data_IF_320824147107
#
_entry.id   IF_320824147107
#
_cell.length_a   1.000
_cell.length_b   1.000
_cell.length_c   1.000
_cell.angle_alpha   90.00
_cell.angle_beta   90.00
_cell.angle_gamma   90.00
#
_symmetry.space_group_name_H-M   'P 1'
#
loop_
_entity.id
_entity.type
_entity.pdbx_description
1 polymer ?
#
# COMPACT_ATOMS: atom_id res chain seq x y z
N UNK A 1 -60.99 44.59 10.17
CA UNK A 1 -60.27 45.53 9.31
C UNK A 1 -59.19 45.10 10.37
N UNK A 2 -58.06 44.59 10.36
CA UNK A 2 -57.45 43.75 9.04
C UNK A 2 -56.20 43.00 9.42
N UNK A 3 -55.98 41.70 9.72
CA UNK A 3 -54.36 41.10 9.76
C UNK A 3 -53.69 42.00 9.64
N UNK A 4 -52.65 42.16 10.46
CA UNK A 4 -51.01 42.56 10.69
C UNK A 4 -50.22 41.47 10.54
N UNK A 5 -49.75 41.63 9.03
CA UNK A 5 -48.87 40.26 8.71
C UNK A 5 -47.14 40.79 9.34
N UNK A 6 -46.91 39.73 10.07
CA UNK A 6 -45.42 39.70 10.44
C UNK A 6 -44.38 39.70 9.09
N UNK A 7 -43.35 40.71 8.83
CA UNK A 7 -42.57 40.20 8.06
C UNK A 7 -41.06 41.11 8.77
N UNK A 8 -40.38 40.48 9.32
CA UNK A 8 -38.94 40.85 10.12
C UNK A 8 -38.04 41.41 9.17
N UNK A 9 -37.28 41.94 8.58
CA UNK A 9 -36.44 42.50 7.84
C UNK A 9 -34.95 42.32 8.77
N UNK A 10 -34.52 40.98 8.41
CA UNK A 10 -33.20 40.85 8.94
C UNK A 10 -32.18 41.14 7.11
N UNK A 11 -31.98 42.11 6.68
CA UNK A 11 -30.93 42.39 5.91
C UNK A 11 -30.06 42.70 6.28
N UNK A 12 -28.61 42.25 5.99
CA UNK A 12 -27.50 42.09 5.41
C UNK A 12 -26.93 43.25 6.67
N UNK A 13 -26.30 42.46 7.22
CA UNK A 13 -24.84 43.11 7.80
C UNK A 13 -23.27 42.58 7.30
N UNK A 14 -22.70 42.39 6.45
CA UNK A 14 -21.25 42.10 5.73
C UNK A 14 -20.51 42.52 6.81
N UNK A 15 -20.03 41.09 7.39
CA UNK A 15 -18.62 41.38 7.84
C UNK A 15 -18.04 40.33 6.93
N UNK A 16 -17.03 41.02 5.73
CA UNK A 16 -15.46 40.05 5.10
C UNK A 16 -14.91 39.48 6.52
N UNK A 17 -14.66 38.31 6.58
CA UNK A 17 -13.61 37.79 7.23
C UNK A 17 -13.13 37.55 5.56
N UNK A 18 -12.16 37.98 5.16
CA UNK A 18 -10.98 37.87 4.32
C UNK A 18 -10.08 36.56 4.79
N UNK A 19 -10.27 35.70 4.75
CA UNK A 19 -9.52 34.39 5.69
C UNK A 19 -9.00 34.23 4.29
N UNK A 20 -7.59 34.83 3.92
CA UNK A 20 -6.54 34.35 3.58
C UNK A 20 -5.71 33.18 4.44
N UNK A 21 -6.24 32.07 3.46
CA UNK A 21 -6.25 30.36 4.36
C UNK A 21 -5.34 30.44 2.89
N UNK A 22 -3.79 30.62 3.34
CA UNK A 22 -2.69 30.29 2.11
C UNK A 22 -2.97 28.87 2.38
N UNK A 23 -3.79 28.59 0.95
CA UNK A 23 -4.00 27.14 0.01
C UNK A 23 -2.19 26.74 -0.33
N UNK A 24 -1.68 26.84 0.37
CA UNK A 24 0.11 25.71 0.44
C UNK A 24 -0.82 24.55 0.24
N UNK A 25 -1.34 23.95 -1.25
CA UNK A 25 -1.95 22.90 -1.38
C UNK A 25 -0.62 21.70 -0.54
N UNK A 26 -1.06 20.76 -0.70
CA UNK A 26 -0.35 19.49 -0.38
C UNK A 26 1.30 19.66 -0.80
N UNK A 27 2.30 19.49 -0.71
CA UNK A 27 3.69 19.65 -0.55
C UNK A 27 3.68 18.24 -2.00
N UNK A 28 4.24 19.19 -3.22
CA UNK A 28 4.42 18.58 -4.39
C UNK A 28 5.20 17.59 -4.12
N UNK A 29 4.93 16.25 -4.47
CA UNK A 29 5.46 14.87 -4.24
C UNK A 29 6.39 15.07 -5.36
N UNK A 30 7.68 14.96 -5.02
CA UNK A 30 9.30 14.71 -6.00
C UNK A 30 8.86 13.83 -6.81
N UNK A 31 9.37 14.37 -8.25
CA UNK A 31 8.97 14.01 -9.25
C UNK A 31 10.23 12.70 -9.32
N UNK A 32 9.62 11.32 -9.09
CA UNK A 32 10.57 10.66 -8.67
C UNK A 32 11.23 9.87 -10.09
N UNK A 33 10.77 9.96 -11.53
CA UNK A 33 11.16 9.34 -12.55
C UNK A 33 12.49 10.10 -12.92
N UNK A 34 12.62 11.64 -12.87
CA UNK A 34 13.92 12.63 -12.84
C UNK A 34 14.77 12.69 -11.67
N UNK A 35 14.29 12.07 -10.63
CA UNK A 35 15.39 12.10 -9.82
C UNK A 35 15.68 10.84 -9.63
N UNK A 36 15.68 9.69 -10.28
CA UNK A 36 16.62 8.93 -10.51
C UNK A 36 17.19 8.69 -11.78
N UNK A 37 16.66 9.08 -12.57
CA UNK A 37 17.40 9.96 -14.20
C UNK A 37 16.95 8.66 -14.99
N UNK A 38 15.69 8.89 -14.90
CA UNK A 38 14.89 8.33 -16.12
C UNK A 38 14.61 9.49 -16.82
N UNK A 39 14.44 9.26 -18.07
CA UNK A 39 13.79 10.58 -19.47
C UNK A 39 12.78 9.62 -19.84
N UNK A 40 12.19 10.80 -20.66
CA UNK A 40 11.19 10.10 -21.64
C UNK A 40 11.92 9.49 -22.52
N UNK A 41 11.78 8.54 -23.31
CA UNK A 41 12.02 7.28 -24.18
C UNK A 41 13.22 6.42 -23.44
N UNK A 42 13.15 6.51 -22.18
CA UNK A 42 14.15 5.28 -21.40
C UNK A 42 13.23 4.29 -21.20
N UNK A 43 14.41 3.15 -21.50
CA UNK A 43 13.85 1.73 -22.00
C UNK A 43 14.11 1.24 -20.22
N UNK A 44 12.65 0.41 -19.66
CA UNK A 44 12.72 -0.12 -19.01
C UNK A 44 12.15 -1.51 -18.70
N UNK A 45 12.48 -2.29 -18.17
CA UNK A 45 11.60 -4.63 -18.38
C UNK A 45 10.98 -4.21 -17.04
N UNK A 46 9.66 -4.19 -16.92
CA UNK A 46 8.64 -4.51 -15.79
C UNK A 46 8.62 -5.97 -15.71
N UNK A 47 8.55 -6.47 -14.36
CA UNK A 47 7.95 -7.75 -13.90
C UNK A 47 6.43 -8.22 -13.78
N UNK A 48 6.61 -8.83 -15.02
CA UNK A 48 4.93 -9.73 -14.70
C UNK A 48 5.39 -11.24 -14.09
N UNK A 49 3.68 -11.60 -13.95
CA UNK A 49 3.68 -13.22 -13.25
C UNK A 49 2.59 -13.50 -14.38
N UNK A 50 3.05 -14.79 -14.94
CA UNK A 50 2.14 -14.98 -15.58
C UNK A 50 1.96 -16.58 -15.24
N UNK A 51 0.20 -16.76 -15.04
CA UNK A 51 -0.53 -17.39 -14.68
C UNK A 51 -0.74 -18.81 -16.22
N UNK A 52 -0.03 -19.80 -15.88
CA UNK A 52 -0.60 -20.90 -16.98
C UNK A 52 -1.67 -21.97 -16.80
N UNK A 53 -2.63 -22.15 -17.80
CA UNK A 53 -3.84 -23.20 -17.29
C UNK A 53 -2.66 -24.64 -16.63
N UNK A 54 -2.10 -25.19 -16.43
CA UNK A 54 -1.28 -25.68 -15.35
C UNK A 54 -0.88 -25.34 -14.49
N UNK A 55 -1.30 -24.51 -13.65
CA UNK A 55 -1.17 -23.95 -12.43
C UNK A 55 -0.15 -23.28 -12.09
N UNK A 56 1.31 -23.83 -13.40
CA UNK A 56 2.65 -22.98 -13.02
C UNK A 56 2.36 -21.26 -13.10
N UNK A 57 2.65 -20.33 -12.02
CA UNK A 57 3.14 -19.20 -12.14
C UNK A 57 4.83 -19.40 -12.55
N UNK A 58 4.91 -18.84 -13.92
CA UNK A 58 6.30 -18.09 -14.19
C UNK A 58 6.63 -16.58 -14.47
N UNK A 59 7.85 -16.27 -13.76
CA UNK A 59 7.91 -14.50 -14.05
C UNK A 59 8.28 -14.41 -15.44
N UNK A 60 8.48 -13.25 -15.75
CA UNK A 60 8.65 -12.15 -17.55
C UNK A 60 9.03 -11.04 -16.92
N UNK A 61 10.46 -10.85 -17.60
CA UNK A 61 10.81 -8.72 -18.01
C UNK A 61 10.39 -8.71 -18.75
N UNK A 62 9.62 -8.03 -19.47
CA UNK A 62 8.66 -7.35 -20.41
C UNK A 62 9.46 -5.67 -20.53
N UNK A 63 10.39 -5.60 -21.75
CA UNK A 63 10.60 -4.80 -22.37
C UNK A 63 9.44 -3.54 -22.35
N UNK A 64 9.66 -2.20 -21.89
CA UNK A 64 8.90 -0.82 -22.12
C UNK A 64 9.23 0.52 -22.72
N UNK A 65 8.68 1.15 -22.27
CA UNK A 65 9.27 2.43 -23.16
C UNK A 65 8.71 3.34 -22.31
N UNK A 66 9.72 4.36 -21.40
CA UNK A 66 8.57 5.84 -20.90
C UNK A 66 8.46 6.60 -21.41
N UNK A 67 7.26 6.25 -22.08
CA UNK A 67 6.49 7.17 -23.22
C UNK A 67 6.22 8.79 -23.50
N UNK A 68 5.48 8.95 -22.56
CA UNK A 68 4.77 10.50 -22.22
C UNK A 68 4.83 10.70 -20.52
N UNK A 69 4.85 11.75 -19.94
CA UNK A 69 3.95 11.96 -18.90
C UNK A 69 2.87 12.51 -18.99
N UNK A 70 2.05 12.56 -18.17
CA UNK A 70 0.11 12.64 -18.34
C UNK A 70 0.14 14.13 -17.85
N UNK A 71 0.22 15.44 -18.33
CA UNK A 71 0.07 16.53 -17.58
C UNK A 71 -0.86 16.90 -16.75
N UNK A 72 -0.84 17.10 -15.35
CA UNK A 72 -1.83 17.54 -14.75
C UNK A 72 -2.76 16.59 -13.94
N UNK A 73 -2.04 15.13 -14.57
CA UNK A 73 -2.96 14.25 -13.87
C UNK A 73 -1.50 13.54 -12.54
N UNK A 74 -2.35 13.15 -11.47
CA UNK A 74 -1.82 12.79 -10.52
C UNK A 74 -2.55 11.16 -10.30
N UNK A 75 -1.90 10.39 -9.40
CA UNK A 75 -2.37 9.41 -8.58
C UNK A 75 -3.35 10.39 -7.20
N UNK A 76 -3.84 9.52 -6.37
CA UNK A 76 -4.60 10.14 -5.56
C UNK A 76 -3.50 10.23 -3.94
N UNK A 77 -2.20 9.84 -4.60
CA UNK A 77 -1.42 10.98 -3.41
C UNK A 77 -0.48 12.08 -4.04
N UNK A 78 -1.29 12.65 -5.16
CA UNK A 78 -0.29 13.58 -5.67
C UNK A 78 1.05 13.69 -6.53
N UNK A 79 1.08 11.58 -6.66
CA UNK A 79 2.54 11.58 -7.67
C UNK A 79 2.07 11.65 -9.02
N UNK A 80 2.90 12.12 -9.81
CA UNK A 80 2.89 12.05 -11.24
C UNK A 80 2.68 10.97 -12.04
N UNK A 81 1.57 10.68 -12.94
CA UNK A 81 1.16 9.60 -13.78
C UNK A 81 2.04 9.42 -15.11
N UNK A 82 2.17 8.54 -15.89
CA UNK A 82 3.10 8.54 -16.73
C UNK A 82 2.56 7.53 -17.87
N UNK A 83 2.67 7.72 -18.68
CA UNK A 83 2.27 6.24 -20.07
C UNK A 83 3.88 5.51 -20.28
N UNK A 84 3.48 4.12 -19.81
CA UNK A 84 4.53 3.42 -20.22
C UNK A 84 3.94 2.70 -21.42
N UNK A 85 4.66 2.29 -22.74
CA UNK A 85 4.51 1.77 -24.10
C UNK A 85 5.17 0.49 -23.71
N UNK A 86 4.33 -0.72 -23.99
CA UNK A 86 5.08 -1.82 -23.62
C UNK A 86 5.52 -2.20 -25.11
N UNK A 87 6.45 -3.39 -25.98
CA UNK A 87 6.64 -4.07 -27.06
C UNK A 87 5.37 -4.90 -27.28
N UNK A 88 5.30 -5.05 -28.26
CA UNK A 88 4.41 -6.52 -29.03
C UNK A 88 5.27 -7.38 -28.64
N UNK A 89 4.23 -8.45 -28.41
CA UNK A 89 4.99 -9.70 -27.68
C UNK A 89 3.63 -10.54 -28.07
N UNK A 90 3.94 -11.30 -29.15
CA UNK A 90 3.46 -12.05 -30.36
C UNK A 90 2.85 -13.69 -29.30
N UNK A 91 4.44 -14.08 -28.87
CA UNK A 91 4.16 -15.32 -27.79
C UNK A 91 3.34 -15.68 -26.65
N UNK A 92 2.68 -14.12 -26.74
CA UNK A 92 2.02 -13.98 -25.05
C UNK A 92 1.14 -13.52 -25.76
N UNK A 93 0.22 -13.21 -27.01
CA UNK A 93 -0.84 -12.47 -27.75
C UNK A 93 -1.01 -11.42 -27.57
N UNK A 94 0.02 -10.32 -27.54
CA UNK A 94 -0.17 -9.23 -27.33
C UNK A 94 0.97 -8.80 -28.55
N UNK A 95 0.00 -8.61 -29.92
CA UNK A 95 0.81 -8.49 -30.79
C UNK A 95 0.93 -6.78 -31.07
N UNK A 96 0.24 -5.91 -30.81
CA UNK A 96 0.38 -4.40 -30.58
C UNK A 96 1.49 -4.24 -29.35
N UNK A 97 1.67 -3.27 -29.55
CA UNK A 97 2.04 -2.42 -28.59
C UNK A 97 1.35 -1.39 -27.85
N UNK A 98 1.03 -2.17 -26.31
CA UNK A 98 0.17 -1.47 -25.33
C UNK A 98 0.50 -0.26 -24.78
N UNK A 99 -0.29 0.62 -24.20
CA UNK A 99 0.22 1.82 -23.56
C UNK A 99 -0.48 1.61 -22.04
N UNK A 100 0.20 1.88 -21.18
CA UNK A 100 -0.20 1.95 -19.58
C UNK A 100 0.30 2.66 -19.03
N UNK A 101 -1.33 3.07 -17.85
CA UNK A 101 -0.89 4.38 -17.21
C UNK A 101 -0.45 3.99 -15.91
N UNK A 102 0.75 4.46 -15.14
CA UNK A 102 1.46 4.42 -14.37
C UNK A 102 1.95 5.44 -13.12
N UNK A 103 2.08 5.21 -12.00
CA UNK A 103 3.01 5.87 -11.12
C UNK A 103 3.93 5.54 -10.65
N UNK A 104 5.19 5.83 -10.64
CA UNK A 104 6.41 5.77 -9.60
C UNK A 104 5.97 5.82 -8.56
N UNK A 105 6.50 4.63 -7.37
CA UNK A 105 6.58 4.72 -6.06
C UNK A 105 7.66 4.49 -5.37
N UNK A 106 9.04 3.94 -5.83
CA UNK A 106 10.04 4.02 -5.62
C UNK A 106 10.84 3.51 -6.79
N UNK A 107 12.26 3.60 -6.47
CA UNK A 107 13.60 3.38 -7.43
C UNK A 107 13.71 2.15 -8.12
N UNK A 108 12.47 1.01 -8.06
CA UNK A 108 12.40 -0.24 -8.69
C UNK A 108 10.94 -0.69 -8.69
N UNK A 109 10.03 -0.16 -8.31
CA UNK A 109 8.93 0.00 -7.87
C UNK A 109 7.72 0.86 -8.50
N UNK A 110 6.76 0.73 -9.56
CA UNK A 110 5.91 1.41 -10.01
C UNK A 110 4.21 0.67 -10.03
N UNK A 111 3.57 1.59 -10.02
CA UNK A 111 1.76 0.92 -9.57
C UNK A 111 1.44 1.18 -11.04
N UNK A 112 0.71 0.37 -11.62
CA UNK A 112 -0.30 0.26 -12.85
C UNK A 112 -1.71 0.79 -12.52
N UNK A 113 -2.62 1.59 -13.37
CA UNK A 113 -3.53 1.99 -12.45
C UNK A 113 -4.86 1.19 -13.16
N UNK A 114 -4.47 0.47 -14.51
CA UNK A 114 -5.53 -0.04 -14.80
C UNK A 114 -5.58 -1.00 -14.34
N UNK A 115 -4.46 -2.21 -14.19
CA UNK A 115 -4.41 -3.56 -13.57
C UNK A 115 -4.97 -3.45 -11.79
N UNK A 116 -4.33 -2.56 -11.76
CA UNK A 116 -4.81 -1.72 -10.18
C UNK A 116 -3.58 -2.65 -9.11
N UNK A 117 -1.93 -2.43 -9.55
CA UNK A 117 -1.02 -3.52 -9.06
C UNK A 117 0.14 -3.27 -9.13
N UNK A 118 0.96 -3.23 -8.34
CA UNK A 118 2.26 -2.91 -8.09
C UNK A 118 3.23 -3.86 -8.99
N UNK A 119 4.03 -3.29 -9.64
CA UNK A 119 5.36 -3.84 -10.42
C UNK A 119 6.14 -3.37 -10.19
N UNK A 120 7.45 -4.73 -10.29
CA UNK A 120 9.04 -4.18 -10.29
C UNK A 120 9.50 -3.66 -11.57
N UNK A 121 10.03 -3.26 -11.70
CA UNK A 121 10.97 -2.26 -12.80
C UNK A 121 12.27 -2.14 -12.75
N UNK A 122 12.90 -2.54 -13.95
CA UNK A 122 14.00 -2.03 -14.15
C UNK A 122 14.91 -1.30 -15.50
N UNK A 123 15.79 -0.61 -15.02
CA UNK A 123 16.39 -0.75 -16.51
C UNK A 123 16.66 -1.48 -17.38
N UNK A 124 16.52 -1.06 -18.62
CA UNK A 124 16.27 -2.79 -19.66
C UNK A 124 18.06 -2.97 -20.04
N UNK A 125 17.98 -3.97 -19.52
CA UNK A 125 19.74 -4.53 -19.34
C UNK A 125 20.68 -4.48 -17.87
N UNK A 126 19.62 -4.20 -17.22
CA UNK A 126 20.07 -3.84 -15.74
C UNK A 126 20.42 -5.40 -15.43
N UNK A 127 21.30 -5.95 -14.52
CA UNK A 127 21.23 -6.84 -13.57
C UNK A 127 20.64 -7.14 -12.11
N UNK A 128 19.76 -5.86 -11.61
CA UNK A 128 18.74 -5.70 -11.02
C UNK A 128 17.39 -6.90 -10.84
N UNK A 129 17.26 -7.69 -9.93
CA UNK A 129 16.69 -8.90 -9.59
C UNK A 129 15.94 -7.78 -8.30
N UNK A 130 14.14 -8.61 -8.16
CA UNK A 130 13.82 -7.84 -7.22
C UNK A 130 14.04 -9.04 -6.24
N UNK A 131 14.48 -8.57 -5.08
CA UNK A 131 14.98 -9.06 -3.61
C UNK A 131 13.93 -10.53 -3.83
N UNK A 132 14.08 -11.33 -3.81
CA UNK A 132 13.28 -12.98 -3.34
C UNK A 132 12.94 -12.39 -1.38
N UNK A 133 11.52 -12.05 -1.30
CA UNK A 133 10.96 -11.52 -0.19
C UNK A 133 10.91 -13.72 0.25
N UNK A 134 11.72 -13.60 1.21
CA UNK A 134 12.14 -14.99 1.94
C UNK A 134 11.13 -14.95 2.77
N UNK A 135 10.00 -15.36 2.35
CA UNK A 135 8.71 -16.13 2.81
C UNK A 135 8.04 -16.37 2.05
N UNK A 136 8.21 -16.99 0.65
CA UNK A 136 7.17 -17.29 -0.69
C UNK A 136 6.77 -18.70 -0.86
N UNK A 137 6.54 -19.35 0.37
CA UNK A 137 6.14 -20.93 -0.23
C UNK A 137 4.39 -20.88 0.39
N UNK A 138 4.10 -20.63 -1.11
CA UNK A 138 2.58 -20.39 -1.32
C UNK A 138 2.20 -22.12 -1.52
N UNK A 139 1.96 -22.39 0.09
CA UNK A 139 1.25 -23.84 0.71
C UNK A 139 0.15 -23.46 1.71
N UNK A 140 -0.86 -24.09 1.51
CA UNK A 140 -2.15 -23.95 2.15
C UNK A 140 -2.99 -22.40 2.53
N UNK A 141 -3.95 -22.75 2.31
CA UNK A 141 -5.11 -21.24 2.43
C UNK A 141 -4.90 -20.53 3.66
N UNK A 142 -3.63 -20.53 4.29
CA UNK A 142 -3.90 -19.55 5.81
C UNK A 142 -3.34 -18.09 4.93
N UNK A 143 -3.58 -17.23 4.87
CA UNK A 143 -3.53 -15.72 4.49
C UNK A 143 -2.73 -15.76 5.66
N UNK A 144 -1.26 -15.55 5.62
CA UNK A 144 -0.18 -15.22 6.94
C UNK A 144 -0.43 -13.77 7.17
N UNK A 145 -0.48 -13.42 8.61
CA UNK A 145 -0.28 -11.68 8.82
C UNK A 145 0.63 -11.09 8.18
N UNK A 146 1.64 -11.09 7.72
CA UNK A 146 2.45 -10.99 6.60
C UNK A 146 1.72 -10.44 5.47
N UNK A 147 0.97 -11.43 5.02
CA UNK A 147 0.23 -11.01 3.78
C UNK A 147 -1.30 -10.11 3.95
N UNK A 148 -1.51 -10.18 4.85
CA UNK A 148 -2.44 -8.57 4.98
C UNK A 148 -1.71 -7.96 6.02
N UNK A 149 -0.67 -7.75 6.46
CA UNK A 149 0.04 -6.31 6.39
C UNK A 149 0.57 -6.34 5.11
N UNK A 150 1.19 -6.67 4.08
CA UNK A 150 1.96 -6.68 2.78
C UNK A 150 0.39 -5.95 1.99
N UNK A 151 -0.70 -6.76 1.92
CA UNK A 151 -2.63 -6.05 1.44
C UNK A 151 -2.53 -4.69 2.48
N UNK A 152 -2.21 -4.61 3.41
CA UNK A 152 -2.98 -3.44 4.08
C UNK A 152 -1.56 -2.38 4.22
N UNK A 153 -0.27 -2.72 3.38
CA UNK A 153 0.62 -1.24 2.58
C UNK A 153 0.32 -1.17 1.46
N UNK A 154 -0.31 -2.06 0.96
CA UNK A 154 -0.63 -2.05 -0.33
C UNK A 154 -1.83 -1.25 -1.00
N UNK A 155 -2.99 -1.04 0.37
CA UNK A 155 -3.92 -0.82 0.38
C UNK A 155 -3.62 0.92 1.03
N UNK A 156 -3.00 1.14 1.96
CA UNK A 156 -2.15 2.61 2.52
C UNK A 156 -1.88 3.40 1.47
N UNK A 157 -0.84 2.58 -0.01
CA UNK A 157 -0.76 3.48 -0.59
C UNK A 157 -1.98 3.85 -1.93
N UNK A 158 -2.86 3.21 -2.21
CA UNK A 158 -3.89 3.50 -2.73
C UNK A 158 -5.07 4.26 -2.81
N UNK A 159 -5.27 5.04 -1.25
CA UNK A 159 -6.12 5.94 -1.18
C UNK A 159 -5.68 6.67 0.11
N UNK A 160 -5.83 8.13 0.42
CA UNK A 160 -4.80 8.71 1.45
C UNK A 160 -6.42 8.87 2.71
N UNK A 161 -6.37 7.67 3.06
CA UNK A 161 -7.12 7.14 4.33
C UNK A 161 -6.72 6.83 5.70
N UNK A 162 -7.22 6.63 6.54
CA UNK A 162 -6.06 6.34 7.78
C UNK A 162 -6.02 4.92 8.24
N UNK A 163 -4.79 4.09 8.59
CA UNK A 163 -4.83 2.85 8.64
C UNK A 163 -5.85 1.97 9.60
N UNK A 164 -6.37 2.55 10.34
CA UNK A 164 -8.18 1.93 10.93
C UNK A 164 -8.83 1.81 9.96
N UNK A 165 -9.61 2.38 8.80
CA UNK A 165 -10.59 2.81 8.14
C UNK A 165 -10.45 1.76 6.94
N UNK A 166 -9.33 0.82 6.16
CA UNK A 166 -9.23 0.34 5.46
C UNK A 166 -8.58 -1.24 6.15
N UNK A 167 -8.28 -1.21 7.49
CA UNK A 167 -8.09 -2.24 7.88
C UNK A 167 -9.27 -2.96 8.58
N UNK A 168 -10.09 -2.20 9.25
CA UNK A 168 -11.76 -2.68 9.55
C UNK A 168 -12.49 -2.64 8.43
N UNK A 169 -12.30 -2.13 7.11
CA UNK A 169 -12.96 -2.47 5.73
C UNK A 169 -12.36 -3.65 5.56
N UNK A 170 -11.15 -3.96 5.53
CA UNK A 170 -10.67 -5.40 4.92
C UNK A 170 -11.06 -7.03 5.97
N UNK A 171 -10.67 -5.99 7.06
CA UNK A 171 -10.76 -7.22 7.97
C UNK A 171 -12.83 -7.78 7.76
N UNK A 172 -13.44 -6.83 7.64
CA UNK A 172 -15.10 -6.94 7.56
C UNK A 172 -15.60 -7.56 6.14
N UNK A 173 -14.58 -7.23 5.31
CA UNK A 173 -14.91 -7.87 3.91
C UNK A 173 -14.33 -9.55 4.11
N UNK A 174 -13.32 -10.11 4.89
CA UNK A 174 -13.37 -11.19 5.56
C UNK A 174 -14.18 -12.25 5.50
N UNK A 175 -14.57 -13.46 4.55
CA UNK A 175 -15.42 -14.80 5.86
C UNK A 175 -15.39 -14.53 6.70
N UNK A 176 -16.46 -15.02 7.42
CA UNK A 176 -16.95 -14.84 9.04
C UNK A 176 -16.01 -16.23 10.03
N UNK A 177 -15.37 -16.74 9.17
CA UNK A 177 -14.33 -18.11 9.71
C UNK A 177 -13.02 -17.04 9.77
N UNK A 178 -12.74 -16.62 8.66
CA UNK A 178 -11.09 -16.02 9.11
C UNK A 178 -10.99 -14.80 9.55
N UNK A 179 -12.48 -13.88 9.58
CA UNK A 179 -12.35 -13.08 10.56
C UNK A 179 -12.33 -13.77 12.37
N UNK A 180 -12.94 -14.92 12.69
CA UNK A 180 -12.79 -15.46 14.09
C UNK A 180 -11.27 -15.63 13.71
N UNK A 181 -11.19 -16.07 13.00
CA UNK A 181 -9.73 -17.08 13.21
C UNK A 181 -8.50 -15.42 13.61
N UNK A 182 -8.70 -14.36 12.78
CA UNK A 182 -8.03 -13.51 12.84
C UNK A 182 -8.27 -12.88 14.94
N UNK A 183 -9.44 -12.70 14.94
CA UNK A 183 -9.75 -12.55 16.62
C UNK A 183 -9.09 -13.45 17.38
N UNK A 184 -9.32 -14.53 17.32
CA UNK A 184 -8.51 -15.91 18.06
C UNK A 184 -7.56 -15.36 17.74
N UNK A 185 -6.47 -15.01 16.92
CA UNK A 185 -5.10 -15.21 16.50
C UNK A 185 -4.53 -14.09 17.13
N UNK A 186 -5.17 -12.36 17.39
CA UNK A 186 -5.09 -11.40 18.00
C UNK A 186 -4.89 -11.63 19.51
N UNK A 187 -6.40 -12.22 20.20
CA UNK A 187 -6.45 -12.65 21.29
C UNK A 187 -5.08 -12.90 21.78
N UNK A 188 -4.70 -14.34 21.60
CA UNK A 188 -3.47 -14.74 21.59
C UNK A 188 -2.40 -14.52 21.48
N UNK A 189 -2.02 -13.30 20.98
CA UNK A 189 -1.45 -12.54 20.63
C UNK A 189 -0.74 -11.66 21.77
N UNK A 190 -2.22 -11.21 22.13
CA UNK A 190 -2.18 -9.85 23.33
C UNK A 190 -1.67 -10.70 24.29
N UNK A 191 -2.32 -11.52 24.77
CA UNK A 191 -2.21 -12.61 25.76
C UNK A 191 -0.38 -12.81 26.24
N UNK A 192 -0.27 -13.19 24.71
CA UNK A 192 1.32 -13.90 25.23
C UNK A 192 2.35 -13.15 24.73
N UNK A 193 1.88 -11.60 25.00
CA UNK A 193 2.64 -9.77 25.06
C UNK A 193 2.45 -9.73 26.48
N UNK A 194 1.01 -9.83 27.07
CA UNK A 194 0.82 -9.12 27.84
C UNK A 194 1.24 -10.17 29.29
N UNK A 195 1.69 -11.53 29.12
CA UNK A 195 2.70 -12.64 29.72
C UNK A 195 4.30 -12.03 29.67
N UNK A 196 4.46 -11.85 28.71
CA UNK A 196 5.95 -11.72 28.33
C UNK A 196 6.27 -10.38 29.25
N UNK A 197 5.83 -9.04 29.14
CA UNK A 197 5.87 -7.59 29.63
C UNK A 197 5.64 -7.72 31.33
N UNK A 198 4.33 -9.03 32.12
CA UNK A 198 4.22 -9.20 33.06
C UNK A 198 5.58 -9.85 33.53
N UNK A 199 5.57 -10.96 32.70
CA UNK A 199 7.42 -11.52 33.45
C UNK A 199 8.52 -10.65 33.32
N UNK A 200 8.39 -9.59 32.28
CA UNK A 200 9.74 -8.62 32.56
C UNK A 200 9.65 -7.87 33.76
N UNK A 201 8.15 -7.36 33.63
CA UNK A 201 8.21 -6.32 35.49
C UNK A 201 8.34 -7.43 36.34
N UNK A 202 8.19 -8.48 36.62
CA UNK A 202 7.92 -9.26 37.82
C UNK A 202 9.59 -9.64 37.90
N UNK A 203 10.54 -9.41 37.02
CA UNK A 203 11.75 -9.87 37.11
C UNK A 203 12.60 -8.76 37.43
N UNK A 204 12.54 -7.87 37.22
CA UNK A 204 13.26 -6.38 37.35
C UNK A 204 12.60 -5.57 38.37
N UNK A 205 11.77 -5.59 38.93
CA UNK A 205 10.79 -5.26 39.86
C UNK A 205 9.77 -3.58 39.00
N UNK A 206 8.86 -3.51 40.17
CA UNK A 206 7.88 -2.96 39.99
C UNK A 206 8.74 -1.21 39.19
N UNK A 207 9.65 -0.70 39.51
CA UNK A 207 10.27 0.65 39.55
C UNK A 207 10.99 0.42 37.76
N UNK A 208 10.87 -0.82 37.37
CA UNK A 208 11.41 -0.98 36.00
C UNK A 208 10.60 -0.24 34.47
N UNK A 209 11.84 0.38 33.95
CA UNK A 209 11.18 1.32 33.02
C UNK A 209 11.17 0.18 31.50
N UNK A 210 10.11 0.15 31.23
CA UNK A 210 10.36 -1.30 29.93
C UNK A 210 11.09 -0.14 28.80
N UNK A 211 11.81 -0.83 28.28
CA UNK A 211 12.64 -0.22 27.37
C UNK A 211 11.98 -0.84 25.96
N UNK A 212 12.35 0.14 24.49
CA UNK A 212 12.67 -0.22 23.43
C UNK A 212 12.68 -1.60 23.15
N UNK A 213 13.84 -2.14 23.23
CA UNK A 213 14.58 -3.98 23.64
C UNK A 213 13.59 -4.69 24.25
N UNK A 214 12.92 -4.06 25.65
CA UNK A 214 12.55 -5.01 26.14
C UNK A 214 10.65 -5.47 25.39
N UNK A 215 10.52 -4.26 24.80
CA UNK A 215 9.30 -4.31 23.55
C UNK A 215 9.37 -5.61 22.38
N UNK A 216 10.82 -4.68 22.14
CA UNK A 216 11.11 -5.95 20.57
C UNK A 216 11.43 -7.15 21.36
N UNK A 217 11.62 -6.90 22.04
CA UNK A 217 11.87 -9.31 23.01
C UNK A 217 10.76 -9.70 23.01
N UNK A 218 9.67 -9.06 23.55
CA UNK A 218 8.77 -9.72 24.15
C UNK A 218 7.28 -9.52 22.64
N UNK A 219 7.71 -8.74 21.80
CA UNK A 219 7.14 -9.10 20.21
C UNK A 219 7.66 -10.18 19.38
N UNK A 220 8.84 -10.60 19.56
CA UNK A 220 9.59 -11.54 19.11
C UNK A 220 8.95 -12.97 19.41
N UNK A 221 9.30 -13.16 21.17
CA UNK A 221 8.39 -14.04 21.96
C UNK A 221 6.74 -14.50 21.21
N UNK A 222 6.09 -13.55 21.07
CA UNK A 222 4.84 -13.05 20.65
C UNK A 222 4.15 -13.80 19.98
N UNK A 223 5.29 -13.34 18.62
CA UNK A 223 5.33 -13.74 17.03
C UNK A 223 5.82 -15.68 16.98
N UNK A 224 6.74 -15.84 18.12
CA UNK A 224 6.91 -17.24 18.14
C UNK A 224 6.16 -17.95 18.56
N UNK A 225 5.54 -18.00 19.32
CA UNK A 225 4.51 -18.75 20.25
C UNK A 225 3.27 -18.71 19.01
N UNK A 226 2.82 -17.72 18.22
CA UNK A 226 2.11 -17.98 17.03
C UNK A 226 2.20 -18.87 16.29
N UNK A 227 3.89 -18.89 15.46
CA UNK A 227 4.36 -19.96 14.91
C UNK A 227 4.09 -21.38 15.12
N UNK A 228 4.44 -21.38 16.61
CA UNK A 228 4.47 -22.70 17.36
C UNK A 228 3.02 -23.47 17.68
N UNK A 229 1.74 -22.66 17.56
CA UNK A 229 0.66 -22.92 18.08
C UNK A 229 -0.29 -23.31 16.65
N UNK A 230 0.46 -23.57 15.57
CA UNK A 230 -0.29 -24.11 13.64
C UNK A 230 0.21 -25.22 13.44
N UNK A 231 0.74 -26.31 14.44
CA UNK A 231 0.91 -27.88 14.23
C UNK A 231 -0.34 -28.48 15.18
#
# INVERSE_FOLDING_TARGET
MADEAAVLPWGSSQQEVAADVDDAGPPAVPDLPAAIGLELKSRLEIKWELHQESGETSTKWWGAELHRREEGRTDGEGRQCYMLRYDPEPEQGCDEAEECLVTFLEEHFLYDLAQDAELAWRAAGSDWDEPEDADGEAGDGTVSMAEVAASIRQGERRRGRTLDEDAAEMLSALPMQQQMHIASSYALFSETLAAALARLTAHNGPEYVVTEADVKAAIAEAKAAQRSGGA
#
